data_IF_841218258918
#
_entry.id   IF_841218258918
#
_cell.length_a   1.000
_cell.length_b   1.000
_cell.length_c   1.000
_cell.angle_alpha   90.00
_cell.angle_beta   90.00
_cell.angle_gamma   90.00
#
_symmetry.space_group_name_H-M   'P 1'
#
loop_
_entity.id
_entity.type
_entity.pdbx_description
1 polymer ?
#
# COMPACT_ATOMS: atom_id res chain seq x y z
N UNK A 1 16.84 8.26 11.96
CA UNK A 1 16.57 6.91 11.28
C UNK A 1 16.28 7.03 9.94
N UNK A 2 17.02 6.31 8.70
CA UNK A 2 16.61 6.91 7.45
C UNK A 2 15.59 6.00 7.01
N UNK A 3 14.45 6.35 6.11
CA UNK A 3 13.09 5.67 5.70
C UNK A 3 13.54 5.01 4.50
N UNK A 4 14.56 4.94 4.31
CA UNK A 4 15.22 4.50 2.85
C UNK A 4 15.86 2.84 3.50
N UNK A 5 16.35 2.89 4.96
CA UNK A 5 16.70 1.63 5.37
C UNK A 5 15.67 0.56 5.77
N UNK A 6 14.44 0.83 5.68
CA UNK A 6 13.23 0.32 6.18
C UNK A 6 12.90 -0.52 4.67
N UNK A 7 13.14 0.18 3.62
CA UNK A 7 13.06 -0.74 2.49
C UNK A 7 13.47 -1.75 2.20
N UNK A 8 14.75 -2.34 2.64
CA UNK A 8 15.39 -3.52 2.82
C UNK A 8 15.17 -4.54 3.55
N UNK A 9 13.85 -4.73 3.78
CA UNK A 9 14.12 -5.47 5.19
C UNK A 9 12.20 -6.22 4.83
N UNK A 10 10.91 -5.36 4.08
CA UNK A 10 10.01 -6.08 4.09
C UNK A 10 9.82 -7.24 3.13
N UNK A 11 10.63 -7.79 2.05
CA UNK A 11 10.85 -8.81 1.23
C UNK A 11 11.21 -9.96 2.11
N UNK A 12 12.05 -10.04 3.14
CA UNK A 12 12.61 -11.05 4.15
C UNK A 12 11.70 -11.08 5.20
N UNK A 13 10.81 -9.90 5.75
CA UNK A 13 10.01 -9.93 6.86
C UNK A 13 8.76 -11.46 6.42
N UNK A 14 8.61 -12.65 7.07
CA UNK A 14 7.80 -13.25 7.33
C UNK A 14 6.23 -12.92 7.41
N UNK A 15 6.43 -12.00 7.68
CA UNK A 15 5.05 -11.03 8.64
C UNK A 15 4.64 -10.78 6.87
N UNK A 16 5.17 -10.71 5.88
CA UNK A 16 5.07 -9.71 4.53
C UNK A 16 4.77 -10.54 3.85
N UNK A 17 3.43 -10.49 2.98
CA UNK A 17 2.81 -11.06 1.71
C UNK A 17 2.51 -10.17 0.34
N UNK A 18 3.30 -10.92 -1.00
CA UNK A 18 2.85 -9.75 -2.14
C UNK A 18 1.61 -10.11 -2.49
N UNK A 19 0.98 -9.29 -2.87
CA UNK A 19 -0.06 -8.88 -3.74
C UNK A 19 -0.15 -8.38 -4.98
N UNK A 20 -0.54 -8.60 -6.37
CA UNK A 20 -0.15 -8.54 -7.50
C UNK A 20 -1.65 -8.51 -8.26
N UNK A 21 -1.47 -7.40 -9.10
CA UNK A 21 -3.16 -7.21 -9.66
C UNK A 21 -3.11 -5.96 -11.01
N UNK A 22 -3.39 -6.37 -11.83
CA UNK A 22 -3.38 -5.14 -13.19
C UNK A 22 -4.83 -3.91 -12.51
N UNK A 23 -4.77 -3.00 -12.75
CA UNK A 23 -5.45 -1.44 -12.37
C UNK A 23 -5.26 -0.46 -13.49
N UNK A 24 -6.22 0.27 -13.91
CA UNK A 24 -6.62 1.42 -15.17
C UNK A 24 -4.97 2.14 -14.58
N UNK A 25 -4.11 2.53 -15.73
CA UNK A 25 -2.92 3.10 -15.65
C UNK A 25 -3.46 4.80 -15.67
N UNK A 26 -4.23 5.19 -15.73
CA UNK A 26 -5.09 6.57 -14.85
C UNK A 26 -5.33 6.11 -13.42
N UNK A 27 -5.37 5.32 -12.57
CA UNK A 27 -5.77 5.33 -11.46
C UNK A 27 -3.95 4.99 -10.69
N UNK A 28 -2.99 4.65 -11.83
CA UNK A 28 -1.42 4.40 -11.05
C UNK A 28 -1.43 5.75 -10.48
N UNK A 29 -1.55 6.72 -12.30
CA UNK A 29 -1.46 8.13 -11.97
C UNK A 29 -1.53 8.59 -10.56
N UNK A 30 -3.14 8.64 -10.46
CA UNK A 30 -3.77 9.48 -9.62
C UNK A 30 -3.18 8.97 -8.17
N UNK A 31 -2.83 7.79 -8.02
CA UNK A 31 -1.95 7.43 -7.01
C UNK A 31 -0.95 7.51 -6.74
N UNK A 32 0.19 7.75 -7.64
CA UNK A 32 1.51 8.45 -7.16
C UNK A 32 1.14 9.85 -6.80
N UNK A 33 0.68 10.78 -7.52
CA UNK A 33 0.27 12.42 -7.03
C UNK A 33 -0.27 11.96 -6.01
N UNK A 34 -1.61 11.07 -5.57
CA UNK A 34 -1.85 11.41 -3.55
C UNK A 34 -0.66 10.74 -3.07
N UNK A 35 0.30 10.10 -3.72
CA UNK A 35 1.26 9.30 -2.31
C UNK A 35 2.38 11.13 -2.10
N UNK A 36 2.54 11.35 -3.40
CA UNK A 36 3.39 12.59 -3.22
C UNK A 36 2.82 13.80 -2.59
N UNK A 37 1.54 14.22 -2.43
CA UNK A 37 1.09 15.09 -1.33
C UNK A 37 1.17 14.72 -0.52
N UNK A 38 0.61 13.89 -0.06
CA UNK A 38 0.33 13.17 1.50
C UNK A 38 1.68 12.36 2.17
N UNK A 39 2.85 12.47 1.64
CA UNK A 39 4.23 11.93 2.21
C UNK A 39 4.37 10.56 2.72
N UNK A 40 3.54 9.39 2.43
CA UNK A 40 3.51 8.28 3.12
C UNK A 40 3.98 7.75 1.60
N UNK A 41 4.69 6.56 2.19
CA UNK A 41 4.95 5.42 1.09
C UNK A 41 3.87 4.63 0.29
N UNK A 42 4.28 4.08 -1.06
CA UNK A 42 2.99 3.10 -1.53
C UNK A 42 2.74 2.13 -0.75
N UNK A 43 3.73 1.56 0.50
CA UNK A 43 3.21 0.26 1.06
C UNK A 43 2.02 0.13 1.87
N UNK A 44 2.30 1.98 2.78
CA UNK A 44 1.49 2.36 4.08
C UNK A 44 0.14 2.22 3.16
N UNK A 45 -0.22 2.90 2.15
CA UNK A 45 -1.12 3.09 1.41
C UNK A 45 -2.03 2.63 0.95
N UNK A 46 -0.81 1.23 0.14
CA UNK A 46 -1.98 -0.38 -0.03
C UNK A 46 -2.42 -0.77 1.06
N UNK A 47 -1.45 -1.30 2.36
CA UNK A 47 -1.91 -1.37 3.57
C UNK A 47 -3.28 -0.58 3.78
N UNK A 48 -3.11 0.77 4.02
CA UNK A 48 -4.75 1.17 4.30
C UNK A 48 -5.65 1.03 3.49
N UNK A 49 -5.54 1.17 2.23
CA UNK A 49 -6.69 0.65 1.19
C UNK A 49 -6.98 -0.43 1.50
N UNK A 50 -6.53 -1.40 1.57
CA UNK A 50 -6.78 -3.28 1.76
C UNK A 50 -7.07 -3.42 3.33
N UNK A 51 -6.91 -2.64 4.42
CA UNK A 51 -7.28 -2.63 5.15
C UNK A 51 -8.90 -1.98 5.75
N UNK A 52 -9.10 -1.18 4.47
CA UNK A 52 -10.01 -0.33 4.88
C UNK A 52 -11.39 -1.44 4.09
N UNK A 53 -10.65 -1.75 2.63
CA UNK A 53 -11.61 -2.57 1.76
C UNK A 53 -12.29 -3.64 2.95
N UNK A 54 -11.24 -4.25 3.26
CA UNK A 54 -11.69 -5.58 4.35
C UNK A 54 -12.14 -5.12 5.22
N UNK A 55 -12.35 -3.76 6.29
CA UNK A 55 -13.24 -3.52 7.00
C UNK A 55 -14.78 -3.24 6.46
N UNK A 56 -14.76 -2.67 5.01
CA UNK A 56 -16.49 -2.68 4.26
C UNK A 56 -16.96 -3.96 4.33
N UNK A 57 -15.37 -4.87 3.86
CA UNK A 57 -16.65 -6.40 3.51
C UNK A 57 -16.79 -7.00 4.73
N UNK A 58 -15.96 -7.28 5.57
CA UNK A 58 -15.94 -7.80 7.41
C UNK A 58 -17.35 -7.33 7.72
N UNK A 59 -18.00 -5.92 7.81
CA UNK A 59 -19.01 -5.38 8.71
C UNK A 59 -20.10 -5.37 7.76
N UNK A 60 -19.88 -6.24 6.45
CA UNK A 60 -20.91 -7.24 5.81
C UNK A 60 -21.15 -8.25 6.47
N UNK A 61 -21.62 -8.77 7.63
CA UNK A 61 -21.94 -9.72 8.18
C UNK A 61 -23.07 -9.31 9.81
#
# INVERSE_FOLDING_TARGET
MDANAMAGNRKADPDYGQISGLIPKTLITEFKVALARSGVTQSEAIEQAIALWVAQKGNAS
#
